data_IF_608539828374
#
_entry.id   IF_608539828374
#
_cell.length_a   1.000
_cell.length_b   1.000
_cell.length_c   1.000
_cell.angle_alpha   90.00
_cell.angle_beta   90.00
_cell.angle_gamma   90.00
#
_symmetry.space_group_name_H-M   'P 1'
#
loop_
_entity.id
_entity.type
_entity.pdbx_description
1 polymer ?
#
# COMPACT_ATOMS: atom_id res chain seq x y z
N UNK A 1 5.56 -4.55 -4.37
CA UNK A 1 7.30 -4.14 -5.04
C UNK A 1 7.78 -6.01 -4.66
N UNK A 2 8.84 -6.12 -5.26
CA UNK A 2 9.89 -6.92 -4.88
C UNK A 2 10.87 -5.75 -4.67
N UNK A 3 12.13 -6.20 -3.32
CA UNK A 3 12.64 -5.69 -2.66
C UNK A 3 14.36 -6.17 -2.66
N UNK A 4 14.33 -7.51 -3.89
CA UNK A 4 15.45 -7.70 -4.00
C UNK A 4 16.78 -7.26 -4.71
N UNK A 5 17.00 -6.83 -4.13
CA UNK A 5 18.76 -6.12 -4.56
C UNK A 5 18.28 -4.31 -5.63
N UNK A 6 18.68 -3.33 -4.49
CA UNK A 6 18.77 -2.20 -5.04
C UNK A 6 19.55 -1.87 -4.82
N UNK A 7 21.20 -1.12 -4.99
CA UNK A 7 22.06 -0.30 -4.84
C UNK A 7 21.89 1.23 -4.60
N UNK A 8 21.44 1.09 -3.36
CA UNK A 8 21.19 3.06 -3.06
C UNK A 8 22.42 3.41 -2.60
N UNK A 9 23.43 2.57 -2.24
CA UNK A 9 24.30 3.01 -1.09
C UNK A 9 24.11 3.15 0.29
N UNK A 10 22.89 2.73 0.93
CA UNK A 10 22.41 2.87 2.09
C UNK A 10 22.69 1.20 3.20
N UNK A 11 23.25 1.06 3.91
CA UNK A 11 23.42 -0.26 5.01
C UNK A 11 22.09 -0.02 5.34
N UNK A 12 21.49 -1.43 4.75
CA UNK A 12 20.12 -1.46 5.47
C UNK A 12 19.17 -2.71 4.59
N UNK A 13 18.36 -3.71 4.92
CA UNK A 13 17.74 -4.50 3.90
C UNK A 13 16.27 -3.04 3.72
N UNK A 14 16.54 -2.33 2.43
CA UNK A 14 15.24 -1.56 2.25
C UNK A 14 13.93 -2.67 2.67
N UNK A 15 13.07 -1.71 2.74
CA UNK A 15 11.66 -2.02 3.28
C UNK A 15 10.41 -1.69 1.63
N UNK A 16 9.45 -2.36 1.95
CA UNK A 16 8.86 -2.20 0.99
C UNK A 16 8.02 -1.11 0.85
N UNK A 17 7.95 0.16 -0.17
CA UNK A 17 7.50 0.80 -0.54
C UNK A 17 5.86 1.01 -0.64
N UNK A 18 5.00 1.62 0.82
CA UNK A 18 4.05 1.29 0.81
C UNK A 18 3.17 1.98 -0.59
N UNK A 19 3.74 3.24 -1.01
CA UNK A 19 3.01 3.86 -2.12
C UNK A 19 2.69 2.68 -3.41
N UNK A 20 3.97 1.96 -3.71
CA UNK A 20 3.62 1.09 -4.89
C UNK A 20 2.83 -0.15 -4.19
N UNK A 21 2.65 -0.15 -3.24
CA UNK A 21 1.86 -1.72 -2.90
C UNK A 21 0.12 -0.81 -3.12
N UNK A 22 -0.52 -0.12 -2.53
CA UNK A 22 -1.49 0.67 -2.74
C UNK A 22 -1.95 1.41 -4.15
N UNK A 23 -0.80 1.33 -5.07
CA UNK A 23 -0.20 1.84 -6.35
C UNK A 23 -1.14 0.10 -7.11
N UNK A 24 -0.54 -1.33 -6.60
CA UNK A 24 -0.49 -2.06 -7.08
C UNK A 24 -2.38 -2.62 -7.03
N UNK A 25 -2.66 -2.31 -5.74
CA UNK A 25 -4.10 -2.54 -5.12
C UNK A 25 -5.20 -1.35 -6.66
N UNK A 26 -5.17 -0.05 -6.65
CA UNK A 26 -5.91 0.06 -7.51
C UNK A 26 -5.28 -0.16 -9.05
N UNK A 27 -3.93 -0.99 -9.60
CA UNK A 27 -4.08 -1.40 -10.91
C UNK A 27 -4.90 -2.67 -10.97
N UNK A 28 -4.98 -3.43 -9.80
CA UNK A 28 -5.79 -4.31 -9.88
C UNK A 28 -7.09 -4.19 -9.80
N UNK A 29 -7.68 -3.06 -9.34
CA UNK A 29 -9.04 -2.76 -9.57
C UNK A 29 -9.21 -2.29 -10.84
N UNK A 30 -8.74 -1.38 -11.46
CA UNK A 30 -8.96 -0.92 -13.03
C UNK A 30 -8.64 -2.13 -13.83
N UNK A 31 -7.96 -3.67 -13.61
CA UNK A 31 -8.16 -4.64 -14.69
C UNK A 31 -9.54 -5.44 -14.10
N UNK A 32 -9.97 -5.02 -13.25
CA UNK A 32 -11.45 -6.05 -12.86
C UNK A 32 -10.99 -7.05 -11.92
N UNK A 33 -9.78 -7.23 -11.36
CA UNK A 33 -9.54 -7.76 -10.93
C UNK A 33 -9.78 -7.53 -9.08
N UNK A 34 -11.29 -7.29 -8.98
CA UNK A 34 -11.40 -6.49 -7.64
C UNK A 34 -11.13 -7.42 -6.06
N UNK A 35 -11.16 -8.62 -6.16
CA UNK A 35 -11.20 -10.03 -5.32
C UNK A 35 -9.65 -9.67 -4.94
N UNK A 36 -8.71 -9.87 -5.78
CA UNK A 36 -6.96 -9.70 -5.63
C UNK A 36 -7.01 -8.14 -5.33
N UNK A 37 -7.60 -7.28 -5.51
CA UNK A 37 -7.46 -5.81 -5.28
C UNK A 37 -7.76 -5.40 -3.36
N UNK A 38 -9.25 -6.01 -3.14
CA UNK A 38 -9.50 -5.82 -1.79
C UNK A 38 -8.93 -6.80 -1.25
N UNK A 39 -8.21 -8.57 -0.97
CA UNK A 39 -7.39 -8.73 -0.55
C UNK A 39 -5.77 -8.29 0.00
N UNK A 40 -5.23 -7.93 -0.85
CA UNK A 40 -4.47 -7.01 -1.10
C UNK A 40 -4.07 -5.39 -0.11
N UNK A 41 -5.58 -4.83 -0.36
CA UNK A 41 -6.04 -3.88 0.66
C UNK A 41 -5.94 -4.01 2.15
N UNK A 42 -6.63 -5.11 2.34
CA UNK A 42 -7.06 -5.88 3.62
C UNK A 42 -5.72 -6.32 4.17
N UNK A 43 -4.48 -6.74 3.87
CA UNK A 43 -3.37 -6.82 4.36
C UNK A 43 -2.76 -5.27 4.58
N UNK A 44 -2.70 -4.62 3.68
CA UNK A 44 -1.94 -3.25 3.73
C UNK A 44 -2.16 -1.98 4.68
N UNK A 45 -4.52 -2.42 5.47
CA UNK A 45 -4.76 -1.78 6.53
C UNK A 45 -4.14 -2.29 7.81
N UNK A 46 -4.02 -3.63 7.80
CA UNK A 46 -3.28 -4.53 9.14
C UNK A 46 -2.06 -3.75 9.70
N UNK A 47 -1.36 -3.20 8.14
CA UNK A 47 0.04 -2.97 8.73
C UNK A 47 0.36 -1.63 9.07
N UNK A 48 -0.92 -0.55 9.22
CA UNK A 48 -1.13 0.75 10.24
C UNK A 48 -0.65 0.75 11.01
N UNK A 49 0.59 1.70 11.25
CA UNK A 49 0.27 2.53 12.73
C UNK A 49 -0.95 2.43 13.80
N UNK A 50 -0.39 2.67 14.88
CA UNK A 50 -1.72 2.64 16.09
C UNK A 50 -2.24 3.66 16.23
N UNK A 51 -1.90 4.91 15.36
CA UNK A 51 -2.75 6.05 14.93
C UNK A 51 -3.26 5.89 13.24
N UNK A 52 -3.37 5.02 12.49
CA UNK A 52 -3.82 4.83 11.96
C UNK A 52 -2.88 5.20 10.30
N UNK A 53 -1.87 5.51 10.70
CA UNK A 53 -0.79 6.25 9.88
C UNK A 53 0.51 5.06 8.93
N UNK A 54 0.71 5.84 7.96
CA UNK A 54 1.70 5.33 6.77
C UNK A 54 2.73 5.65 6.60
N UNK A 55 4.28 4.74 6.93
CA UNK A 55 5.34 5.59 6.60
C UNK A 55 5.86 5.23 5.17
N UNK A 56 6.86 5.69 4.25
CA UNK A 56 7.49 5.17 3.15
C UNK A 56 7.35 4.05 2.61
N UNK A 57 8.44 3.45 3.89
CA UNK A 57 8.41 1.97 3.54
C UNK A 57 8.05 0.62 4.79
N UNK A 58 7.86 0.04 4.61
CA UNK A 58 7.15 -1.14 5.87
C UNK A 58 8.35 -2.55 5.54
N UNK A 59 9.03 -3.01 6.81
CA UNK A 59 9.76 -3.98 7.00
C UNK A 59 9.01 -4.95 7.56
N UNK A 60 8.23 -6.14 6.32
CA UNK A 60 7.87 -6.67 6.95
C UNK A 60 8.27 -7.84 7.93
N UNK A 61 9.23 -8.33 7.77
CA UNK A 61 9.97 -9.45 8.82
C UNK A 61 10.33 -8.52 9.96
N UNK A 62 10.17 -7.58 10.41
CA UNK A 62 10.10 -7.24 11.26
C UNK A 62 9.37 -6.29 12.09
N UNK A 63 7.93 -5.81 11.36
CA UNK A 63 6.93 -5.19 11.38
C UNK A 63 6.54 -3.77 11.19
N UNK A 64 8.10 -2.99 10.92
CA UNK A 64 8.62 -1.62 11.24
C UNK A 64 7.91 -0.74 10.29
N UNK A 65 7.64 0.50 10.52
CA UNK A 65 7.63 1.47 9.49
C UNK A 65 9.30 2.30 9.50
N UNK A 66 9.66 2.31 8.26
CA UNK A 66 10.72 2.82 7.57
C UNK A 66 10.73 3.99 7.20
N UNK A 67 11.72 4.88 6.72
CA UNK A 67 11.79 6.46 6.41
C UNK A 67 10.71 7.35 6.91
N UNK A 68 10.12 8.21 6.01
CA UNK A 68 9.30 9.25 6.39
C UNK A 68 8.46 8.73 6.71
N UNK A 69 8.17 9.19 7.88
CA UNK A 69 6.51 8.52 8.73
C UNK A 69 5.96 10.11 9.67
N UNK A 70 4.52 10.27 9.23
CA UNK A 70 3.95 9.72 8.48
C UNK A 70 4.04 10.44 6.80
N UNK A 71 4.44 9.13 6.09
CA UNK A 71 4.26 9.88 4.17
C UNK A 71 3.29 10.27 4.02
N UNK A 72 3.04 11.75 3.28
CA UNK A 72 2.16 11.85 2.44
C UNK A 72 1.13 11.06 0.96
N UNK A 73 2.41 10.73 0.87
CA UNK A 73 2.49 9.88 -0.74
C UNK A 73 1.44 8.64 -0.31
N UNK A 74 1.80 7.55 0.42
CA UNK A 74 1.46 6.49 1.14
C UNK A 74 0.43 6.77 1.60
N UNK A 75 -0.40 8.04 1.84
CA UNK A 75 -1.58 7.80 2.12
C UNK A 75 -2.72 8.67 0.96
N UNK A 76 -1.89 9.51 0.16
CA UNK A 76 -2.64 9.58 -1.31
C UNK A 76 -2.85 8.39 -1.74
N UNK A 77 -1.99 7.58 -2.12
CA UNK A 77 -2.46 6.18 -3.27
C UNK A 77 -3.36 5.44 -2.09
N UNK A 78 -3.06 5.39 -0.32
CA UNK A 78 -4.26 4.72 0.16
C UNK A 78 -5.50 5.27 -0.21
N UNK A 79 -5.72 6.49 -0.31
CA UNK A 79 -7.00 7.35 -0.70
C UNK A 79 -7.64 6.57 -2.03
N UNK A 80 -6.72 7.41 -3.08
CA UNK A 80 -6.86 6.34 -4.42
C UNK A 80 -6.93 4.91 -4.23
N UNK A 81 -6.45 4.23 -3.89
CA UNK A 81 -6.50 2.74 -3.68
C UNK A 81 -8.52 2.17 -3.05
N UNK A 82 -8.27 3.19 -1.89
CA UNK A 82 -10.24 2.80 -2.03
C UNK A 82 -10.88 3.08 -2.14
N UNK A 83 -10.78 4.59 -3.13
CA UNK A 83 -11.94 5.26 -4.25
C UNK A 83 -12.01 3.98 -5.00
N UNK A 84 -10.77 3.53 -5.58
CA UNK A 84 -11.05 1.99 -7.08
C UNK A 84 -11.70 1.12 -6.38
N UNK A 85 -11.91 0.64 -4.97
CA UNK A 85 -12.59 -0.24 -4.65
C UNK A 85 -14.02 -0.32 -4.58
N UNK A 86 -14.46 1.07 -3.52
CA UNK A 86 -16.07 1.60 -2.92
C UNK A 86 -16.54 1.62 -4.49
N UNK A 87 -15.95 2.77 -5.50
CA UNK A 87 -16.58 3.46 -6.52
C UNK A 87 -17.55 2.75 -7.41
N UNK A 88 -16.48 1.85 -7.91
CA UNK A 88 -17.42 0.50 -8.70
C UNK A 88 -18.18 -0.63 -7.64
N UNK A 89 -18.55 -0.92 -6.53
CA UNK A 89 -19.54 -1.23 -5.36
C UNK A 89 -20.80 -0.44 -5.45
N UNK A 90 -20.38 1.04 -5.48
CA UNK A 90 -21.72 1.95 -5.70
C UNK A 90 -22.11 1.80 -6.81
N UNK A 91 -21.61 1.75 -7.72
CA UNK A 91 -22.06 1.47 -8.91
C UNK A 91 -23.26 0.34 -9.25
N UNK A 92 -22.51 -0.45 -8.35
CA UNK A 92 -23.72 -1.87 -8.78
C UNK A 92 -25.22 -2.17 -7.63
N UNK A 93 -24.93 -1.22 -7.28
CA UNK A 93 -26.16 -0.97 -6.01
C UNK A 93 -27.36 0.07 -6.60
N UNK A 94 -26.82 0.87 -7.47
CA UNK A 94 -27.72 1.83 -8.08
C UNK A 94 -27.91 1.36 -9.69
#
# INVERSE_FOLDING_TARGET
YRTGETDDGLSGKEGTFLICSFWLVSALAIVGELQRARDLMERLLRIASPLGLYAEEFDAPTGRHLGNFPQAFSHLALIEAAARIILPELAEEY
#
